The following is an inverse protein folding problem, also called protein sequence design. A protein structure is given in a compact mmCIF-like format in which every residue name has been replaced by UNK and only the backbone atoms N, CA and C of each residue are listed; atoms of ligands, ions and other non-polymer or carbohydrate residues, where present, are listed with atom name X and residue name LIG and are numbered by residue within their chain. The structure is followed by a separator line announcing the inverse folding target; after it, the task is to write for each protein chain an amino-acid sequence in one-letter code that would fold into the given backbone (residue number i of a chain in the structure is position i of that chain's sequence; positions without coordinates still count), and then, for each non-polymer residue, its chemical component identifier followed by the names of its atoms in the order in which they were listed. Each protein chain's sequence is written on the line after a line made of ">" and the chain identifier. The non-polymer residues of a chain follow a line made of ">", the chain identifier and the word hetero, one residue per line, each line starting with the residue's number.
data_IF_947266319281
#
_entry.id   IF_947266319281
#
_cell.length_a   1.000
_cell.length_b   1.000
_cell.length_c   1.000
_cell.angle_alpha   90.00
_cell.angle_beta   90.00
_cell.angle_gamma   90.00
#
_symmetry.space_group_name_H-M   'P 1'
#
loop_
_entity.id
_entity.type
_entity.pdbx_description
1 polymer ?
#
# COMPACT_ATOMS: atom_id res chain seq x y z
N UNK A 1 18.25 -37.59 -30.70
CA UNK A 1 17.43 -37.37 -29.58
C UNK A 1 17.70 -36.12 -28.83
N UNK A 2 16.99 -35.25 -28.64
CA UNK A 2 17.50 -34.45 -27.25
C UNK A 2 16.27 -33.28 -27.29
N UNK A 3 15.31 -33.33 -26.46
CA UNK A 3 14.09 -32.81 -26.33
C UNK A 3 13.65 -30.98 -25.99
N UNK A 4 12.97 -30.72 -26.82
CA UNK A 4 12.79 -29.35 -25.87
C UNK A 4 12.45 -29.59 -24.67
N UNK A 5 12.39 -28.44 -23.61
CA UNK A 5 12.01 -28.31 -22.65
C UNK A 5 10.68 -27.38 -22.76
N UNK A 6 9.47 -27.53 -22.95
CA UNK A 6 8.77 -26.76 -22.85
C UNK A 6 8.52 -26.24 -21.31
N UNK A 7 8.19 -24.84 -21.57
CA UNK A 7 7.41 -24.04 -20.37
C UNK A 7 6.24 -23.83 -20.08
N UNK A 8 6.20 -24.71 -18.95
CA UNK A 8 4.63 -24.97 -18.55
C UNK A 8 3.79 -23.49 -18.32
N UNK A 9 2.70 -23.32 -19.90
CA UNK A 9 1.70 -21.85 -18.96
C UNK A 9 0.64 -22.75 -18.21
N UNK A 10 0.98 -21.76 -16.82
CA UNK A 10 0.23 -22.31 -15.67
C UNK A 10 -1.21 -21.85 -16.05
N UNK A 11 -2.49 -22.92 -16.13
CA UNK A 11 -3.85 -22.54 -16.54
C UNK A 11 -4.33 -21.95 -15.43
N UNK A 12 -5.38 -21.22 -15.98
CA UNK A 12 -6.30 -20.06 -15.00
C UNK A 12 -7.00 -21.03 -14.86
N UNK A 13 -7.13 -20.48 -12.90
CA UNK A 13 -8.48 -21.21 -12.15
C UNK A 13 -9.31 -20.50 -12.32
N UNK A 14 -9.72 -20.78 -12.82
CA UNK A 14 -11.41 -19.70 -12.91
C UNK A 14 -12.38 -20.10 -11.68
N UNK A 15 -12.16 -18.95 -10.47
CA UNK A 15 -12.44 -19.28 -9.39
C UNK A 15 -14.18 -18.82 -9.63
N UNK A 16 -15.16 -19.32 -9.31
CA UNK A 16 -16.34 -19.29 -9.63
C UNK A 16 -17.11 -18.05 -8.45
N UNK A 17 -17.93 -17.52 -9.08
CA UNK A 17 -18.69 -15.93 -8.55
C UNK A 17 -19.43 -16.59 -7.45
N UNK A 18 -18.86 -16.76 -6.78
CA UNK A 18 -19.67 -16.40 -5.48
C UNK A 18 -20.76 -15.59 -4.83
N UNK A 19 -22.30 -15.50 -4.91
CA UNK A 19 -22.71 -14.54 -5.00
C UNK A 19 -23.16 -13.99 -3.70
N UNK A 20 -22.68 -14.58 -2.49
CA UNK A 20 -23.33 -15.53 -0.98
C UNK A 20 -22.15 -14.69 0.14
N UNK A 21 -22.02 -14.90 1.03
CA UNK A 21 -21.16 -15.00 1.91
C UNK A 21 -20.76 -16.39 2.24
N UNK A 22 -19.41 -17.04 2.02
CA UNK A 22 -19.32 -18.22 2.40
C UNK A 22 -19.62 -19.22 3.66
N UNK A 23 -19.93 -20.05 2.98
CA UNK A 23 -20.27 -21.12 4.13
C UNK A 23 -19.08 -20.86 5.28
N UNK A 24 -19.36 -20.54 6.62
CA UNK A 24 -18.47 -20.70 7.44
C UNK A 24 -18.34 -19.28 8.48
N UNK A 25 -19.28 -17.75 7.41
CA UNK A 25 -19.21 -16.88 8.12
C UNK A 25 -20.50 -16.36 8.47
N UNK A 26 -20.90 -17.14 9.15
CA UNK A 26 -22.24 -16.88 9.80
C UNK A 26 -22.23 -16.08 10.77
N UNK A 27 -21.48 -16.07 11.74
CA UNK A 27 -21.34 -14.53 12.62
C UNK A 27 -20.83 -13.30 11.74
N UNK A 28 -21.46 -12.11 12.52
CA UNK A 28 -21.31 -10.72 12.22
C UNK A 28 -19.58 -10.83 12.06
N UNK A 29 -18.88 -10.75 11.26
CA UNK A 29 -17.42 -10.52 11.40
C UNK A 29 -17.25 -9.21 11.46
N UNK A 30 -17.03 -8.55 12.87
CA UNK A 30 -16.00 -7.18 12.59
C UNK A 30 -15.46 -6.77 12.12
N UNK A 31 -15.28 -5.37 11.54
CA UNK A 31 -14.17 -5.24 10.10
C UNK A 31 -12.85 -4.76 11.04
N UNK A 32 -12.94 -4.45 12.57
CA UNK A 32 -11.81 -4.13 13.18
C UNK A 32 -10.72 -5.55 13.22
N UNK A 33 -11.94 -6.79 12.89
CA UNK A 33 -11.18 -7.90 13.03
C UNK A 33 -10.65 -8.45 11.85
N UNK A 34 -10.88 -7.83 10.39
CA UNK A 34 -10.18 -7.96 9.56
C UNK A 34 -8.86 -6.90 9.41
N UNK A 35 -7.96 -7.95 8.81
CA UNK A 35 -6.70 -7.37 9.01
C UNK A 35 -6.80 -7.34 7.21
N UNK A 36 -6.52 -6.39 6.94
CA UNK A 36 -6.17 -6.04 5.27
C UNK A 36 -4.68 -5.35 4.61
N UNK A 37 -3.91 -6.63 3.66
CA UNK A 37 -3.03 -6.85 3.56
C UNK A 37 -2.41 -5.56 3.04
N UNK A 38 -1.12 -5.19 2.82
CA UNK A 38 -0.37 -3.93 2.30
C UNK A 38 0.09 -4.51 1.40
N UNK A 39 0.64 -3.69 0.07
CA UNK A 39 1.60 -3.89 -0.74
C UNK A 39 2.39 -3.32 -0.57
N UNK A 40 3.61 -4.45 -0.47
CA UNK A 40 4.94 -3.68 0.52
C UNK A 40 5.95 -3.76 -0.63
N UNK A 41 6.54 -2.78 -0.90
CA UNK A 41 7.83 -2.50 -1.83
C UNK A 41 8.97 -3.32 -0.55
N UNK A 42 9.93 -4.16 -1.36
CA UNK A 42 10.48 -4.94 -0.93
C UNK A 42 12.24 -3.87 -1.56
N UNK A 43 12.69 -3.58 -0.07
CA UNK A 43 13.76 -2.82 -0.23
C UNK A 43 15.50 -3.63 -0.35
N UNK A 44 15.02 -4.59 0.37
CA UNK A 44 16.43 -5.00 0.53
C UNK A 44 17.44 -5.01 1.84
N UNK A 45 16.91 -4.58 2.97
CA UNK A 45 17.69 -4.54 3.85
C UNK A 45 17.66 -5.24 4.44
N UNK A 46 18.60 -5.71 5.79
CA UNK A 46 18.90 -6.89 6.37
C UNK A 46 17.63 -7.39 7.10
N UNK A 47 16.83 -6.38 8.30
CA UNK A 47 15.77 -6.86 8.35
C UNK A 47 14.50 -7.06 7.89
N UNK A 48 14.40 -6.89 6.50
CA UNK A 48 13.70 -7.23 5.72
C UNK A 48 13.65 -8.53 5.05
N UNK A 49 15.11 -9.57 4.78
CA UNK A 49 15.36 -10.80 4.36
C UNK A 49 15.03 -11.67 5.42
N UNK A 50 14.58 -11.37 7.09
CA UNK A 50 14.66 -11.81 7.87
C UNK A 50 12.79 -12.48 7.77
N UNK A 51 12.24 -11.66 7.29
CA UNK A 51 10.65 -11.45 6.51
C UNK A 51 10.22 -12.24 5.70
N UNK A 52 11.01 -11.68 4.63
CA UNK A 52 11.31 -12.08 3.22
C UNK A 52 12.24 -12.39 2.68
N UNK A 53 13.15 -13.96 2.56
CA UNK A 53 14.02 -14.76 2.21
C UNK A 53 14.33 -14.23 1.05
N UNK A 54 13.66 -15.19 0.18
CA UNK A 54 13.48 -15.17 -1.50
C UNK A 54 13.01 -13.99 -2.33
N UNK A 55 12.97 -12.46 -1.93
CA UNK A 55 12.55 -11.52 -2.16
C UNK A 55 13.68 -10.66 -2.98
N UNK A 56 13.31 -10.14 -3.86
CA UNK A 56 14.76 -9.67 -4.77
C UNK A 56 13.91 -7.59 -4.39
N UNK A 57 15.28 -6.79 -4.32
CA UNK A 57 15.06 -5.46 -3.59
C UNK A 57 14.21 -4.73 -5.43
N UNK A 58 13.13 -3.92 -5.20
CA UNK A 58 12.25 -3.37 -5.91
C UNK A 58 11.19 -4.45 -6.23
N UNK A 59 10.86 -5.74 -5.62
CA UNK A 59 9.84 -6.51 -6.02
C UNK A 59 8.19 -5.89 -4.76
N UNK A 60 7.25 -5.98 -5.28
CA UNK A 60 6.16 -5.64 -4.44
C UNK A 60 5.06 -6.62 -4.01
N UNK A 61 5.28 -7.06 -2.83
CA UNK A 61 4.89 -8.23 -2.20
C UNK A 61 3.38 -8.17 -1.12
N UNK A 62 2.71 -8.84 -0.88
CA UNK A 62 1.26 -8.76 -0.38
C UNK A 62 2.18 -9.18 1.12
N UNK A 63 1.95 -8.16 1.91
CA UNK A 63 2.38 -8.14 3.37
C UNK A 63 1.89 -9.34 3.97
N UNK A 64 0.78 -9.88 3.98
CA UNK A 64 0.14 -10.87 4.99
C UNK A 64 0.42 -12.70 3.87
N UNK A 65 0.52 -12.82 2.84
CA UNK A 65 0.89 -13.83 2.36
C UNK A 65 2.54 -14.03 1.39
N UNK A 66 2.82 -12.58 1.55
CA UNK A 66 4.44 -12.83 1.38
C UNK A 66 4.73 -12.95 -0.23
N UNK A 67 3.66 -13.54 -0.84
CA UNK A 67 3.31 -13.83 -2.16
C UNK A 67 3.83 -12.04 -3.39
N UNK A 68 4.66 -12.75 -4.24
CA UNK A 68 4.44 -11.29 -5.39
C UNK A 68 2.89 -10.87 -5.87
N UNK A 69 2.46 -9.60 -5.39
CA UNK A 69 1.38 -9.29 -6.42
C UNK A 69 1.83 -8.91 -7.97
N UNK A 70 0.60 -9.08 -8.92
CA UNK A 70 0.23 -8.73 -9.98
C UNK A 70 0.92 -7.69 -9.76
N UNK A 71 1.73 -7.16 -11.31
CA UNK A 71 1.80 -5.71 -11.62
C UNK A 71 0.78 -4.74 -11.67
N UNK A 72 -0.53 -5.59 -12.22
CA UNK A 72 -2.19 -4.97 -12.67
C UNK A 72 -2.91 -4.58 -11.18
N UNK A 73 -3.48 -3.94 -10.91
CA UNK A 73 -4.44 -3.30 -9.96
C UNK A 73 -5.19 -2.14 -10.06
N UNK A 74 -6.60 -2.51 -9.49
CA UNK A 74 -7.61 -1.85 -9.69
C UNK A 74 -7.94 -0.87 -7.87
N UNK A 75 -7.58 0.44 -8.39
CA UNK A 75 -7.86 0.95 -7.12
C UNK A 75 -9.71 1.62 -6.97
N UNK A 76 -9.95 1.24 -5.85
CA UNK A 76 -11.62 1.36 -5.39
C UNK A 76 -11.96 2.43 -4.91
N UNK A 77 -11.43 2.81 -3.67
CA UNK A 77 -11.44 4.23 -3.21
C UNK A 77 -10.15 4.87 -2.49
N UNK A 78 -9.79 5.95 -1.86
CA UNK A 78 -8.48 6.36 -1.45
C UNK A 78 -9.42 7.28 0.25
N UNK A 79 -8.11 6.87 0.72
CA UNK A 79 -8.16 7.10 1.90
C UNK A 79 -6.76 7.87 2.48
N UNK A 80 -7.30 8.72 3.55
CA UNK A 80 -5.76 9.68 3.98
C UNK A 80 -5.72 9.33 5.23
N UNK A 81 -4.43 8.64 5.89
CA UNK A 81 -4.23 8.95 7.28
C UNK A 81 -2.73 9.68 7.44
N UNK A 82 -2.16 10.20 8.83
CA UNK A 82 -1.15 10.71 9.05
C UNK A 82 -0.53 10.16 10.02
N UNK A 83 0.79 9.53 10.24
CA UNK A 83 1.15 8.27 11.39
C UNK A 83 2.15 9.18 11.92
N UNK A 84 2.33 9.27 13.04
CA UNK A 84 3.54 9.90 13.98
C UNK A 84 4.34 8.60 14.62
N UNK A 85 5.24 8.21 13.63
CA UNK A 85 6.54 7.32 14.20
C UNK A 85 6.93 8.05 15.28
N UNK A 86 7.79 7.04 16.49
CA UNK A 86 8.68 7.71 17.29
C UNK A 86 9.76 7.59 16.11
N UNK A 87 11.39 8.14 15.63
CA UNK A 87 12.12 8.52 15.90
C UNK A 87 13.22 6.84 16.09
N UNK A 88 13.81 6.10 15.77
CA UNK A 88 14.59 4.88 15.96
C UNK A 88 16.06 5.55 16.37
N UNK A 89 16.47 6.57 16.01
CA UNK A 89 17.50 7.65 17.01
C UNK A 89 17.29 8.37 18.00
N UNK A 90 17.58 8.34 19.10
CA UNK A 90 17.50 9.19 20.25
C UNK A 90 17.54 10.42 19.71
N UNK A 91 18.79 10.96 18.65
CA UNK A 91 19.02 12.24 18.62
C UNK A 91 18.26 12.95 17.62
N UNK A 92 17.45 12.43 16.84
CA UNK A 92 17.04 12.77 15.50
C UNK A 92 15.19 13.46 16.21
N UNK A 93 15.11 14.36 15.34
CA UNK A 93 14.18 15.56 15.73
C UNK A 93 13.05 14.91 15.83
N UNK A 94 12.43 15.24 17.17
CA UNK A 94 10.74 14.69 17.62
C UNK A 94 10.82 13.38 18.17
N UNK A 95 12.19 12.65 18.46
CA UNK A 95 12.17 11.60 19.56
C UNK A 95 11.39 11.82 20.73
N UNK A 96 10.22 11.06 20.91
CA UNK A 96 9.51 10.99 22.55
C UNK A 96 10.12 10.16 22.83
N UNK A 97 11.03 10.00 24.50
CA UNK A 97 11.03 9.36 25.27
C UNK A 97 10.21 8.29 26.07
N UNK A 98 9.10 8.73 25.85
CA UNK A 98 7.87 8.02 26.35
C UNK A 98 7.03 6.81 25.43
N UNK A 99 7.61 6.76 24.64
CA UNK A 99 7.64 5.63 23.00
C UNK A 99 8.75 4.69 22.75
N UNK A 100 8.29 3.50 22.10
CA UNK A 100 10.06 2.63 21.99
C UNK A 100 10.33 3.13 20.86
N UNK A 101 11.27 3.01 20.46
CA UNK A 101 12.35 3.62 19.00
C UNK A 101 11.50 3.11 17.97
N UNK A 102 10.73 3.32 16.62
CA UNK A 102 9.91 3.17 15.98
C UNK A 102 8.94 2.52 16.23
N UNK A 103 8.25 2.82 17.28
CA UNK A 103 6.81 2.79 17.71
C UNK A 103 5.85 3.85 16.99
N UNK A 104 4.55 3.53 17.13
CA UNK A 104 3.77 4.48 16.24
C UNK A 104 3.13 5.43 17.65
N UNK A 105 3.48 6.69 17.36
CA UNK A 105 2.95 7.45 18.77
C UNK A 105 1.35 7.59 18.67
N UNK A 106 1.07 8.10 17.55
CA UNK A 106 -0.28 8.14 17.00
C UNK A 106 -0.59 8.25 15.59
N UNK A 107 -1.79 8.17 15.23
CA UNK A 107 -2.05 7.99 13.67
C UNK A 107 -3.56 8.48 13.80
N UNK A 108 -4.26 9.37 12.94
CA UNK A 108 -5.63 9.51 12.15
C UNK A 108 -5.99 9.81 10.93
N UNK A 109 -7.20 9.51 10.50
CA UNK A 109 -7.44 9.63 9.24
C UNK A 109 -8.09 11.06 8.76
N UNK A 110 -8.56 11.82 10.56
CA UNK A 110 -8.87 13.09 10.11
C UNK A 110 -8.19 14.36 9.71
N UNK A 111 -8.56 14.69 8.49
CA UNK A 111 -7.50 15.74 8.19
C UNK A 111 -7.43 17.33 9.13
N UNK A 112 -8.70 17.68 9.61
CA UNK A 112 -9.00 18.57 10.50
C UNK A 112 -8.23 18.33 12.34
N UNK A 113 -7.41 16.93 12.38
CA UNK A 113 -7.11 16.74 14.02
C UNK A 113 -5.60 17.90 13.95
N UNK A 114 -5.73 18.54 15.18
CA UNK A 114 -5.26 19.68 15.73
C UNK A 114 -3.46 18.64 15.71
N UNK A 115 -3.23 17.83 15.89
CA UNK A 115 -1.65 16.99 15.70
C UNK A 115 -1.55 17.00 14.13
N UNK A 116 -2.22 16.91 12.76
CA UNK A 116 -1.91 16.71 11.91
C UNK A 116 -1.82 18.56 11.56
N UNK A 117 -2.41 19.09 12.15
CA UNK A 117 -1.77 20.68 12.06
C UNK A 117 -0.54 20.95 12.50
N UNK A 118 -0.01 20.85 13.13
CA UNK A 118 1.25 20.83 14.38
C UNK A 118 2.15 19.84 13.71
N UNK A 119 1.88 18.65 13.31
CA UNK A 119 3.38 17.65 12.61
C UNK A 119 3.01 17.51 11.50
N UNK A 120 2.13 17.55 10.44
CA UNK A 120 1.50 17.07 9.42
C UNK A 120 2.34 18.11 8.61
N UNK A 121 3.02 19.12 8.83
CA UNK A 121 3.25 20.34 7.23
C UNK A 121 4.81 20.88 8.26
N UNK A 122 5.42 20.80 7.13
CA UNK A 122 6.78 21.65 6.74
C UNK A 122 7.05 23.16 7.72
N UNK A 123 7.61 23.26 8.78
CA UNK A 123 8.04 23.75 9.59
C UNK A 123 8.27 25.13 8.36
N UNK A 124 7.85 26.83 9.64
CA UNK A 124 8.23 27.83 8.93
C UNK A 124 9.94 27.83 8.18
N UNK A 125 10.72 27.54 8.62
CA UNK A 125 12.36 27.14 8.18
C UNK A 125 12.69 25.74 6.99
N UNK A 126 11.40 25.39 6.11
CA UNK A 126 11.63 24.25 6.14
C UNK A 126 11.91 23.12 6.58
N UNK A 127 11.53 22.69 7.69
CA UNK A 127 12.18 21.26 8.65
C UNK A 127 11.08 20.59 8.21
N UNK A 128 11.27 19.26 8.12
CA UNK A 128 10.38 18.19 7.88
C UNK A 128 8.53 17.51 8.54
N UNK A 129 7.76 17.47 8.09
CA UNK A 129 6.57 17.08 9.12
C UNK A 129 7.18 15.94 9.68
N UNK A 130 6.61 15.76 11.27
CA UNK A 130 7.00 14.54 12.20
C UNK A 130 6.64 13.64 11.89
N UNK A 131 5.09 14.35 11.49
CA UNK A 131 4.08 12.72 10.80
C UNK A 131 3.95 12.68 9.20
N UNK A 132 3.86 11.68 9.20
CA UNK A 132 4.02 11.09 8.10
C UNK A 132 2.61 10.94 7.22
N UNK A 133 2.28 11.51 6.26
CA UNK A 133 1.18 11.71 5.29
C UNK A 133 1.46 10.37 4.10
N UNK A 134 0.30 9.72 4.49
CA UNK A 134 -0.02 8.32 3.56
C UNK A 134 -1.37 8.85 2.98
N UNK A 135 -0.92 8.48 1.44
CA UNK A 135 -2.12 8.25 0.61
C UNK A 135 -2.23 6.96 0.07
N UNK A 136 -3.59 6.34 0.69
CA UNK A 136 -3.91 4.90 0.64
C UNK A 136 -4.88 4.27 -0.53
N UNK A 137 -5.04 3.60 -1.22
CA UNK A 137 -5.84 3.48 -1.83
C UNK A 137 -6.41 1.91 -1.61
N UNK A 138 -7.23 1.12 -1.60
CA UNK A 138 -7.93 0.35 -1.06
C UNK A 138 -8.22 -0.45 -2.71
N UNK A 139 -7.58 -1.38 -2.88
CA UNK A 139 -6.92 -2.00 -4.27
C UNK A 139 -7.47 -3.61 -4.32
N UNK A 140 -7.87 -3.57 -5.75
CA UNK A 140 -8.03 -5.67 -5.75
C UNK A 140 -6.78 -5.66 -7.22
N UNK A 141 -6.27 -6.95 -6.96
CA UNK A 141 -5.03 -6.98 -7.72
C UNK A 141 -5.78 -8.61 -8.50
N UNK A 142 -5.69 -8.54 -9.99
CA UNK A 142 -6.16 -9.62 -10.23
C UNK A 142 -5.48 -11.11 -9.56
N UNK A 143 -6.59 -12.01 -9.60
CA UNK A 143 -6.32 -13.40 -8.96
C UNK A 143 -5.39 -13.51 -7.71
N UNK A 144 -5.71 -12.25 -6.80
CA UNK A 144 -5.38 -12.19 -5.35
C UNK A 144 -6.84 -12.13 -4.83
N UNK A 145 -7.20 -13.25 -3.77
CA UNK A 145 -8.31 -13.43 -3.34
C UNK A 145 -8.71 -12.44 -2.38
N UNK A 146 -7.70 -11.49 -1.87
CA UNK A 146 -8.17 -10.49 -0.56
C UNK A 146 -7.65 -9.01 -1.34
N UNK A 147 -8.38 -7.79 -0.95
CA UNK A 147 -8.01 -6.42 -1.25
C UNK A 147 -6.93 -6.16 -0.54
N UNK A 148 -6.31 -5.15 -1.36
CA UNK A 148 -5.02 -4.81 -0.59
C UNK A 148 -4.66 -3.28 -0.95
N UNK A 149 -4.25 -2.66 0.04
CA UNK A 149 -4.39 -1.34 0.37
C UNK A 149 -2.85 -1.07 -0.20
N UNK A 150 -2.48 -0.13 -1.54
CA UNK A 150 -1.70 0.52 -1.99
C UNK A 150 -1.04 1.66 -1.16
N UNK A 151 0.03 1.72 -0.61
CA UNK A 151 0.32 2.80 0.39
C UNK A 151 1.73 4.04 -0.42
N UNK A 152 1.10 5.21 -0.44
CA UNK A 152 2.25 6.07 -1.07
C UNK A 152 2.17 7.11 0.02
N UNK A 153 3.50 7.39 0.42
CA UNK A 153 4.13 7.80 1.55
C UNK A 153 5.54 8.40 0.71
N UNK A 154 6.41 9.44 1.83
CA UNK A 154 7.44 9.84 1.12
C UNK A 154 7.83 10.10 -0.21
N UNK A 155 9.11 9.11 -0.31
CA UNK A 155 9.89 9.39 -2.08
C UNK A 155 8.49 8.87 -2.86
N UNK A 156 7.67 7.84 -2.35
CA UNK A 156 6.40 7.56 -3.50
C UNK A 156 5.33 8.02 -3.48
N UNK A 157 5.47 9.33 -2.56
CA UNK A 157 4.09 10.10 -2.33
C UNK A 157 3.77 10.76 -3.69
N UNK A 158 5.00 11.20 -4.72
CA UNK A 158 4.52 11.57 -6.24
C UNK A 158 3.67 10.72 -7.37
N UNK A 159 4.01 9.40 -7.14
CA UNK A 159 2.99 8.72 -7.94
C UNK A 159 2.09 8.21 -7.36
N UNK A 160 1.38 8.55 -5.62
CA UNK A 160 0.18 8.74 -5.17
C UNK A 160 -0.19 9.66 -5.80
N UNK A 161 0.15 10.92 -5.87
CA UNK A 161 -0.79 11.97 -6.42
C UNK A 161 -0.96 12.05 -7.76
N UNK A 162 0.46 11.17 -8.79
CA UNK A 162 -0.26 10.85 -9.36
C UNK A 162 -1.46 9.85 -10.43
N UNK A 163 -1.53 9.18 -9.44
CA UNK A 163 -2.57 7.90 -9.59
C UNK A 163 -3.83 8.86 -8.99
N UNK A 164 -3.73 9.56 -8.20
CA UNK A 164 -5.18 10.40 -7.69
C UNK A 164 -5.55 11.28 -9.16
N UNK A 165 -4.71 12.37 -9.49
CA UNK A 165 -5.22 12.57 -10.38
C UNK A 165 -5.39 12.15 -12.17
N UNK A 166 -4.66 11.32 -12.36
CA UNK A 166 -5.17 10.33 -13.61
C UNK A 166 -6.85 10.00 -12.95
N UNK A 167 -6.67 9.10 -11.96
CA UNK A 167 -7.90 8.62 -11.60
C UNK A 167 -9.37 9.77 -11.51
N UNK A 168 -8.99 10.94 -10.92
CA UNK A 168 -9.91 12.03 -10.67
C UNK A 168 -10.27 12.65 -11.94
N UNK A 169 -9.39 12.92 -13.04
CA UNK A 169 -9.90 13.46 -14.19
C UNK A 169 -9.70 12.55 -15.06
N UNK A 170 -9.87 11.38 -15.00
CA UNK A 170 -9.88 10.47 -16.20
C UNK A 170 -11.38 9.96 -16.31
N UNK A 171 -12.31 10.81 -15.41
CA UNK A 171 -13.91 10.31 -15.35
C UNK A 171 -14.27 9.00 -14.91
N UNK A 172 -15.48 9.11 -14.38
CA UNK A 172 -16.21 7.28 -14.11
C UNK A 172 -16.02 7.29 -12.70
N UNK A 173 -15.99 6.10 -12.66
CA UNK A 173 -15.66 5.19 -10.75
C UNK A 173 -14.05 5.01 -11.12
N UNK A 174 -13.87 5.45 -9.81
CA UNK A 174 -12.29 4.80 -9.92
C UNK A 174 -12.02 3.48 -9.86
N UNK A 175 -13.02 2.47 -9.90
CA UNK A 175 -12.64 0.89 -10.40
C UNK A 175 -12.83 0.63 -11.24
N UNK A 176 -13.26 2.02 -12.44
CA UNK A 176 -13.41 1.47 -13.93
C UNK A 176 -12.34 0.98 -14.69
N UNK A 177 -11.12 1.70 -14.27
CA UNK A 177 -9.85 1.96 -14.53
C UNK A 177 -8.92 0.59 -13.77
N UNK A 178 -8.06 -0.04 -14.62
CA UNK A 178 -6.77 -0.66 -14.52
C UNK A 178 -5.51 0.23 -14.26
N UNK A 179 -4.63 0.13 -13.31
CA UNK A 179 -2.88 0.45 -13.53
C UNK A 179 -2.10 -0.53 -13.03
N UNK A 180 -0.90 0.22 -13.67
CA UNK A 180 0.17 -0.93 -13.74
C UNK A 180 1.25 -0.11 -12.37
N UNK A 181 1.20 -1.36 -11.12
CA UNK A 181 1.71 -0.92 -9.66
C UNK A 181 3.49 -1.52 -10.37
N UNK A 182 4.66 -0.53 -10.20
CA UNK A 182 6.07 -1.08 -10.39
C UNK A 182 6.95 -0.38 -9.21
N UNK A 183 8.36 -0.51 -9.75
CA UNK A 183 9.13 -0.07 -8.71
C UNK A 183 9.91 0.32 -9.53
N UNK A 184 11.01 2.04 -9.23
CA UNK A 184 12.55 1.77 -9.83
C UNK A 184 13.30 2.18 -8.94
N UNK A 185 14.75 2.01 -9.08
CA UNK A 185 15.60 2.20 -8.42
C UNK A 185 15.95 3.53 -8.44
N UNK A 186 15.99 4.77 -7.28
CA UNK A 186 16.66 6.03 -7.34
C UNK A 186 18.08 5.80 -6.62
N UNK A 187 18.96 6.97 -6.83
CA UNK A 187 20.03 7.67 -5.83
C UNK A 187 19.82 8.65 -5.28
N UNK A 188 20.17 8.83 -4.01
CA UNK A 188 19.63 10.15 -3.20
C UNK A 188 21.34 9.97 -2.52
N UNK A 189 21.45 10.93 -1.75
CA UNK A 189 22.66 11.32 -0.74
C UNK A 189 22.99 10.18 0.12
N UNK A 190 21.91 9.46 0.31
CA UNK A 190 22.50 8.25 1.44
C UNK A 190 22.54 6.91 0.49
N UNK A 191 22.60 6.63 -0.67
CA UNK A 191 22.92 5.75 -1.35
C UNK A 191 21.35 5.61 -2.21
N UNK A 192 21.00 4.35 -2.78
CA UNK A 192 19.91 3.79 -3.79
C UNK A 192 18.64 2.85 -2.75
N UNK A 193 17.64 3.78 -3.42
CA UNK A 193 16.44 3.01 -2.88
C UNK A 193 15.52 2.54 -3.64
N UNK A 194 14.36 2.09 -3.59
CA UNK A 194 13.10 1.92 -4.44
C UNK A 194 12.03 2.84 -4.42
N UNK A 195 11.49 3.19 -5.32
CA UNK A 195 10.34 3.84 -5.53
C UNK A 195 9.11 3.36 -6.11
N UNK A 196 7.60 3.27 -5.31
CA UNK A 196 6.98 2.92 -6.07
C UNK A 196 6.59 3.71 -7.68
N UNK A 197 6.06 3.05 -8.49
CA UNK A 197 6.04 4.12 -9.53
C UNK A 197 4.13 3.75 -10.07
N UNK A 198 3.56 4.20 -10.62
CA UNK A 198 2.22 4.38 -11.15
C UNK A 198 2.03 4.17 -12.75
N UNK A 199 1.72 3.43 -13.71
CA UNK A 199 0.84 4.16 -15.06
C UNK A 199 -0.11 3.80 -15.35
N UNK A 200 -1.36 4.12 -16.17
CA UNK A 200 -2.45 3.43 -16.54
C UNK A 200 -2.19 1.83 -17.20
N UNK A 201 -3.04 1.34 -17.40
CA UNK A 201 -3.10 -0.36 -17.79
C UNK A 201 -4.13 -0.81 -18.11
N UNK A 202 -5.34 0.45 -18.73
CA UNK A 202 -6.58 0.46 -19.53
C UNK A 202 -7.76 -0.04 -18.82
N UNK A 203 -8.64 -0.40 -18.72
CA UNK A 203 -10.35 -0.47 -18.28
C UNK A 203 -10.54 -2.16 -17.54
N UNK A 204 -11.05 -2.05 -16.78
CA UNK A 204 -11.82 -3.16 -16.24
C UNK A 204 -12.57 -3.79 -16.57
N UNK A 205 -12.24 -5.64 -16.55
CA UNK A 205 -13.52 -6.13 -17.52
C UNK A 205 -14.51 -6.26 -16.30
N UNK A 206 -15.53 -6.87 -16.96
CA UNK A 206 -17.39 -6.71 -15.96
C UNK A 206 -17.23 -7.47 -15.21
N UNK A 207 -16.39 -8.57 -14.78
CA UNK A 207 -16.50 -9.37 -13.69
C UNK A 207 -15.60 -8.95 -12.56
N UNK A 208 -14.37 -8.27 -12.77
CA UNK A 208 -13.69 -7.28 -11.84
C UNK A 208 -14.31 -6.33 -10.86
N UNK A 209 -14.77 -5.39 -12.41
CA UNK A 209 -15.49 -4.36 -11.81
C UNK A 209 -16.92 -4.33 -11.05
N UNK A 210 -17.83 -5.65 -10.95
CA UNK A 210 -18.81 -5.72 -10.17
C UNK A 210 -18.02 -6.35 -8.71
N UNK A 211 -16.99 -6.71 -8.80
CA UNK A 211 -16.56 -7.48 -7.51
C UNK A 211 -15.60 -6.20 -6.95
N UNK A 212 -15.24 -5.47 -7.56
CA UNK A 212 -14.35 -4.41 -6.99
C UNK A 212 -15.81 -2.88 -6.35
N UNK A 213 -17.13 -2.76 -7.20
CA UNK A 213 -18.39 -2.24 -7.03
C UNK A 213 -18.45 -3.04 -5.88
N UNK A 214 -18.66 -4.31 -5.41
CA UNK A 214 -19.39 -5.13 -3.91
C UNK A 214 -18.24 -4.51 -2.98
N UNK A 215 -17.29 -4.38 -3.15
CA UNK A 215 -16.09 -4.30 -2.12
C UNK A 215 -16.08 -2.52 -1.69
N UNK A 216 -16.50 -1.89 -2.67
CA UNK A 216 -16.46 -0.42 -2.83
C UNK A 216 -17.64 -0.02 -1.92
N UNK A 217 -19.28 -0.75 -1.73
CA UNK A 217 -20.11 -0.56 -1.14
C UNK A 217 -20.23 -1.26 0.03
N UNK A 218 -19.37 -2.36 0.00
CA UNK A 218 -19.04 -2.54 1.60
C UNK A 218 -17.86 -1.52 2.32
N UNK A 219 -17.21 -1.21 1.67
CA UNK A 219 -15.95 -0.60 2.98
C UNK A 219 -15.42 0.77 2.60
N UNK A 220 -16.58 1.40 1.75
CA UNK A 220 -15.94 2.98 1.35
C UNK A 220 -16.81 3.77 2.47
N UNK A 221 -17.44 3.59 3.15
CA UNK A 221 -18.14 4.41 4.37
C UNK A 221 -17.58 3.95 5.73
N UNK A 222 -16.54 3.15 6.05
CA UNK A 222 -15.79 2.47 7.12
C UNK A 222 -14.50 2.46 7.19
N UNK A 223 -14.23 2.37 8.68
CA UNK A 223 -12.82 2.51 8.95
C UNK A 223 -12.49 1.31 8.73
N UNK A 224 -11.07 1.18 7.80
CA UNK A 224 -10.63 0.45 7.68
C UNK A 224 -9.02 0.01 8.45
N UNK A 225 -9.12 -0.77 8.53
CA UNK A 225 -7.44 -1.61 9.60
C UNK A 225 -6.35 -2.16 8.47
N UNK A 226 -5.40 -1.20 8.04
CA UNK A 226 -3.95 -2.14 7.16
C UNK A 226 -3.47 -2.91 8.25
N UNK A 227 -2.60 -3.93 7.72
CA UNK A 227 -1.72 -4.01 8.47
C UNK A 227 -0.21 -3.43 8.27
N UNK A 228 0.12 -3.51 9.75
CA UNK A 228 0.95 -2.47 10.34
C UNK A 228 2.17 -3.44 10.31
N UNK A 229 3.25 -3.66 8.91
CA UNK A 229 4.34 -3.77 9.07
C UNK A 229 5.13 -2.59 9.39
N UNK A 230 5.97 -2.72 10.90
CA UNK A 230 7.16 -1.74 11.33
C UNK A 230 7.64 -1.43 10.20
N UNK A 231 7.57 -0.43 9.64
CA UNK A 231 8.40 0.25 8.59
C UNK A 231 10.07 0.63 8.71
N UNK A 232 10.44 -0.59 8.65
CA UNK A 232 12.09 -1.11 8.34
C UNK A 232 12.83 0.37 7.08
N UNK A 233 13.05 1.49 7.99
CA UNK A 233 13.93 2.58 7.13
C UNK A 233 13.68 2.55 5.87
N UNK A 234 13.07 3.94 5.60
CA UNK A 234 13.75 4.82 4.65
C UNK A 234 14.13 5.67 5.13
N UNK A 235 15.80 5.85 5.67
CA UNK A 235 16.37 6.87 5.96
C UNK A 235 15.79 8.22 5.45
N UNK A 236 15.48 9.24 5.80
CA UNK A 236 15.29 10.63 5.37
C UNK A 236 16.06 10.82 4.32
N UNK A 237 15.90 10.37 3.02
CA UNK A 237 17.10 12.14 1.91
C UNK A 237 16.97 12.89 2.82
N UNK A 238 18.12 13.02 2.74
CA UNK A 238 18.03 14.75 3.24
C UNK A 238 18.09 15.79 2.30
N UNK A 239 17.36 16.70 2.17
CA UNK A 239 16.40 17.46 1.82
C UNK A 239 18.01 18.54 1.58
#
# INVERSE_FOLDING_TARGET
>A
MEKKTEIAVKEETALAQSTGRGRGFEEPTAKEDLIIPRAKLFQGLPSEYDKYPDAKPGQILNSITKELLPSEFIPIFKFTNWVRFNPRNKEDRGFDPNAAPGAVIWRTNDPHDPRVEAEGKFGPNGEPPLATKFLNFFSVFPGCPMPVVVSFSKTSFKAGKQLLSIAQFSGGDMFGKKYALGSKKESGDSGSYYVLTVTPSGIVDGDLFKQAERLFDEFATKPIKVDEEHVADEEPAPF
#
